data_IF_054071004780
#
_entry.id   IF_054071004780
#
_cell.length_a   1.000
_cell.length_b   1.000
_cell.length_c   1.000
_cell.angle_alpha   90.00
_cell.angle_beta   90.00
_cell.angle_gamma   90.00
#
_symmetry.space_group_name_H-M   'P 1'
#
loop_
_entity.id
_entity.type
_entity.pdbx_description
1 polymer ?
#
# COMPACT_ATOMS: atom_id res chain seq x y z
N UNK A 1 61.34 45.57 55.36
CA UNK A 1 61.54 44.24 54.26
C UNK A 1 61.10 43.11 55.22
N UNK A 2 59.34 43.03 55.30
CA UNK A 2 58.60 42.08 56.06
C UNK A 2 57.99 41.32 55.44
N UNK A 3 56.94 42.45 54.31
CA UNK A 3 55.83 41.84 53.12
C UNK A 3 56.08 41.33 51.94
N UNK A 4 57.63 40.46 51.76
CA UNK A 4 57.85 40.19 50.27
C UNK A 4 57.45 38.74 50.55
N UNK A 5 57.49 37.97 51.27
CA UNK A 5 57.12 36.10 51.56
C UNK A 5 55.55 36.40 51.32
N UNK A 6 54.83 37.32 51.81
CA UNK A 6 53.10 37.44 52.02
C UNK A 6 52.86 37.83 50.74
N UNK A 7 53.38 38.81 49.99
CA UNK A 7 53.37 39.69 48.70
C UNK A 7 53.71 38.24 47.66
N UNK A 8 54.49 37.40 47.63
CA UNK A 8 55.27 36.37 46.98
C UNK A 8 53.92 35.09 46.91
N UNK A 9 53.78 34.94 48.07
CA UNK A 9 52.85 33.96 48.46
C UNK A 9 51.30 34.28 47.71
N UNK A 10 50.65 35.63 47.75
CA UNK A 10 49.66 35.98 46.85
C UNK A 10 49.65 35.71 45.78
N UNK A 11 50.85 35.97 44.89
CA UNK A 11 51.03 36.18 43.69
C UNK A 11 51.01 34.66 43.20
N UNK A 12 51.91 33.18 43.87
CA UNK A 12 52.00 32.26 43.96
C UNK A 12 50.48 31.94 43.61
N UNK A 13 49.33 32.11 44.46
CA UNK A 13 48.10 31.79 44.51
C UNK A 13 47.51 32.53 43.43
N UNK A 14 47.54 33.24 42.93
CA UNK A 14 47.14 33.90 41.79
C UNK A 14 47.22 33.03 40.66
N UNK A 15 48.67 32.63 40.47
CA UNK A 15 49.11 31.79 39.56
C UNK A 15 48.54 30.63 39.54
N UNK A 16 48.30 29.69 40.51
CA UNK A 16 47.89 28.40 40.91
C UNK A 16 46.20 28.85 40.61
N UNK A 17 45.15 29.77 41.43
CA UNK A 17 44.23 29.75 40.56
C UNK A 17 44.28 30.32 39.24
N UNK A 18 44.58 30.84 38.59
CA UNK A 18 44.66 31.71 36.91
C UNK A 18 44.61 29.86 36.55
N UNK A 19 45.52 29.52 36.75
CA UNK A 19 46.49 27.87 35.71
C UNK A 19 45.31 26.66 35.71
N UNK A 20 44.60 26.34 37.52
CA UNK A 20 43.34 25.67 37.44
C UNK A 20 41.90 26.01 36.50
N UNK A 21 42.06 27.65 36.90
CA UNK A 21 40.43 27.87 36.28
C UNK A 21 41.07 27.73 34.67
N UNK A 22 42.00 28.03 33.83
CA UNK A 22 42.59 27.59 32.36
C UNK A 22 42.39 26.31 32.46
N UNK A 23 42.71 25.35 32.90
CA UNK A 23 42.55 24.01 32.95
C UNK A 23 41.21 23.49 33.00
N UNK A 24 40.83 24.03 33.93
CA UNK A 24 39.28 23.80 34.21
C UNK A 24 38.12 24.21 32.98
N UNK A 25 38.70 24.65 32.37
CA UNK A 25 37.92 25.89 31.22
C UNK A 25 38.09 24.94 29.59
N UNK A 26 39.59 24.51 29.76
CA UNK A 26 39.97 23.45 28.64
C UNK A 26 39.60 22.14 28.45
N UNK A 27 39.42 21.76 29.86
CA UNK A 27 38.68 20.20 30.17
C UNK A 27 36.81 20.38 30.48
N UNK A 28 36.33 21.58 30.21
CA UNK A 28 34.71 21.54 30.36
C UNK A 28 34.44 21.27 28.61
N UNK A 29 35.57 22.31 27.61
CA UNK A 29 34.95 22.54 26.35
C UNK A 29 35.44 21.59 25.62
N UNK A 30 36.47 20.37 26.13
CA UNK A 30 36.59 19.44 25.56
C UNK A 30 35.39 18.18 25.88
N UNK A 31 34.86 18.24 26.84
CA UNK A 31 33.54 17.78 27.26
C UNK A 31 32.35 18.10 26.64
N UNK A 32 31.69 19.27 26.69
CA UNK A 32 30.74 19.82 25.80
C UNK A 32 30.84 19.76 24.29
N UNK A 33 31.68 19.29 23.66
CA UNK A 33 31.35 18.92 22.42
C UNK A 33 29.88 17.89 22.36
N UNK A 34 28.98 18.14 22.13
CA UNK A 34 28.34 16.68 21.74
C UNK A 34 28.48 16.57 20.80
N UNK A 35 28.99 15.15 20.98
CA UNK A 35 29.52 14.05 19.32
C UNK A 35 28.01 14.40 18.34
N UNK A 36 28.17 15.40 17.47
CA UNK A 36 27.51 15.51 16.84
C UNK A 36 27.19 14.86 15.01
N UNK A 37 26.46 14.46 14.57
CA UNK A 37 26.49 13.77 13.06
C UNK A 37 25.72 14.66 12.08
N UNK A 38 26.11 14.51 11.18
CA UNK A 38 25.50 15.38 10.03
C UNK A 38 24.46 14.73 9.46
N UNK A 39 23.29 15.36 9.58
CA UNK A 39 21.94 14.79 8.85
C UNK A 39 21.47 16.21 8.12
N UNK A 40 20.86 15.36 7.04
CA UNK A 40 20.19 15.95 6.12
C UNK A 40 18.85 15.86 6.15
N UNK A 41 18.60 17.71 6.12
CA UNK A 41 16.86 17.91 6.12
C UNK A 41 16.78 18.78 5.09
N UNK A 42 15.29 18.94 5.35
CA UNK A 42 14.55 19.36 4.06
C UNK A 42 14.87 21.13 4.15
N UNK A 43 15.41 21.67 3.23
CA UNK A 43 15.14 23.43 3.57
C UNK A 43 14.02 23.81 3.33
N UNK A 44 13.12 23.34 2.15
CA UNK A 44 11.51 23.91 2.15
C UNK A 44 10.93 22.48 2.00
N UNK A 45 9.54 22.92 1.96
CA UNK A 45 8.62 22.03 1.91
C UNK A 45 8.63 20.98 0.76
N UNK A 46 8.57 19.84 0.67
CA UNK A 46 8.64 18.86 -0.33
C UNK A 46 7.80 18.01 -0.93
N UNK A 47 6.94 18.46 -1.78
CA UNK A 47 5.38 17.42 -2.26
C UNK A 47 5.52 16.20 -2.50
N UNK A 48 4.88 15.36 -2.26
CA UNK A 48 4.77 14.11 -2.67
C UNK A 48 4.96 13.86 -4.39
N UNK A 49 5.75 13.01 -4.43
CA UNK A 49 5.70 12.82 -6.00
C UNK A 49 7.37 13.43 -6.57
N UNK A 50 7.81 14.71 -5.80
CA UNK A 50 8.71 15.42 -5.98
C UNK A 50 9.80 14.93 -6.26
N UNK A 51 11.44 15.52 -7.27
CA UNK A 51 12.15 15.14 -7.03
C UNK A 51 12.85 16.02 -6.34
N UNK A 52 13.86 15.51 -5.40
CA UNK A 52 14.63 16.00 -4.63
C UNK A 52 15.72 16.78 -5.52
N UNK A 53 16.34 18.13 -5.11
CA UNK A 53 17.36 18.81 -5.27
C UNK A 53 18.23 19.45 -4.70
N UNK A 54 19.22 19.18 -4.80
CA UNK A 54 20.20 19.77 -3.62
C UNK A 54 19.88 21.47 -3.02
N UNK A 55 19.22 21.89 -3.94
CA UNK A 55 18.82 23.32 -3.30
C UNK A 55 17.45 23.18 -2.36
N UNK A 56 16.82 22.04 -2.07
CA UNK A 56 15.52 21.87 -1.58
C UNK A 56 16.34 20.91 -0.48
N UNK A 57 17.74 20.92 0.09
CA UNK A 57 18.18 20.15 0.89
C UNK A 57 18.88 21.23 1.77
N UNK A 58 19.67 21.08 3.47
CA UNK A 58 20.23 21.21 3.91
C UNK A 58 20.99 20.62 4.94
N UNK A 59 21.84 20.83 5.64
CA UNK A 59 23.03 19.70 6.27
C UNK A 59 22.78 20.34 7.56
N UNK A 60 22.50 19.77 9.10
CA UNK A 60 22.14 20.33 10.13
C UNK A 60 23.02 19.25 11.01
N UNK A 61 23.59 19.55 12.09
CA UNK A 61 25.02 18.91 13.03
C UNK A 61 23.10 18.42 13.72
N UNK A 62 23.05 17.29 14.15
CA UNK A 62 22.13 16.18 15.17
C UNK A 62 22.97 15.62 16.06
N UNK A 63 22.67 16.02 17.53
CA UNK A 63 23.25 15.13 18.52
C UNK A 63 23.43 13.36 17.66
N UNK A 64 24.55 12.92 18.18
CA UNK A 64 25.17 11.42 17.65
C UNK A 64 23.99 9.99 18.64
N UNK A 65 23.12 10.65 19.64
CA UNK A 65 22.39 9.95 20.41
C UNK A 65 20.77 9.95 19.81
N UNK A 66 20.42 10.87 18.70
CA UNK A 66 19.31 11.67 18.39
C UNK A 66 19.03 11.41 17.07
N UNK A 67 20.15 11.24 16.12
CA UNK A 67 19.88 10.80 14.69
C UNK A 67 18.74 9.60 14.18
N UNK A 68 18.11 10.26 13.28
CA UNK A 68 17.30 9.74 13.09
C UNK A 68 17.60 8.21 12.40
N UNK A 69 16.86 6.96 12.73
CA UNK A 69 17.00 5.51 11.73
C UNK A 69 17.18 5.90 10.35
N UNK A 70 18.06 5.45 9.47
CA UNK A 70 18.07 5.44 8.22
C UNK A 70 18.02 7.23 7.54
N UNK A 71 18.32 8.17 8.08
CA UNK A 71 18.88 9.40 8.01
C UNK A 71 20.04 9.68 7.00
N UNK A 72 19.86 10.55 5.95
CA UNK A 72 21.54 10.15 5.22
C UNK A 72 22.31 11.50 6.01
N UNK A 73 23.53 11.04 5.72
CA UNK A 73 24.24 12.36 5.87
C UNK A 73 25.11 12.86 4.58
N UNK A 74 25.01 12.48 3.73
CA UNK A 74 25.16 13.52 2.29
C UNK A 74 24.13 13.47 1.74
N UNK A 75 24.13 15.05 0.69
CA UNK A 75 23.35 15.37 -0.06
C UNK A 75 22.99 14.73 -1.16
N UNK A 76 24.85 13.96 -1.57
CA UNK A 76 24.87 13.10 -3.06
C UNK A 76 23.94 12.12 -2.64
N UNK A 77 23.74 11.26 -2.03
CA UNK A 77 23.10 9.84 -2.09
C UNK A 77 21.34 10.55 -2.24
N UNK A 78 21.10 11.61 -2.33
CA UNK A 78 19.84 12.16 -2.55
C UNK A 78 19.68 12.80 -3.79
N UNK A 79 20.40 12.50 -4.33
CA UNK A 79 20.09 13.17 -5.71
C UNK A 79 19.59 12.46 -6.65
N UNK A 80 18.47 12.83 -7.74
CA UNK A 80 17.74 12.09 -8.40
C UNK A 80 16.59 11.50 -7.68
N UNK A 81 16.43 11.38 -6.23
CA UNK A 81 15.70 10.65 -5.18
C UNK A 81 14.35 11.15 -5.50
N UNK A 82 13.55 10.53 -5.39
CA UNK A 82 12.20 10.89 -5.09
C UNK A 82 11.31 10.65 -3.88
N UNK A 83 11.14 12.10 -3.30
CA UNK A 83 9.88 11.70 -2.06
C UNK A 83 8.41 10.95 -2.58
N UNK A 84 8.33 9.77 -1.48
CA UNK A 84 6.65 9.41 -1.53
C UNK A 84 5.96 9.75 -0.46
N UNK A 85 6.38 10.85 0.62
CA UNK A 85 5.48 11.20 0.90
C UNK A 85 6.13 12.65 1.48
N UNK A 86 4.72 13.54 1.58
CA UNK A 86 5.72 15.22 1.56
C UNK A 86 6.40 15.33 3.02
N UNK A 87 7.41 15.97 2.57
CA UNK A 87 8.54 16.26 3.89
C UNK A 87 8.17 17.87 4.33
N UNK A 88 8.61 18.41 5.34
CA UNK A 88 8.20 19.57 5.99
C UNK A 88 9.76 20.12 6.02
N UNK A 89 9.80 21.48 5.77
CA UNK A 89 11.21 22.50 5.58
C UNK A 89 11.88 21.67 7.70
N UNK A 90 13.02 21.64 7.62
CA UNK A 90 13.32 21.47 8.79
C UNK A 90 13.48 19.80 8.88
N UNK A 91 12.70 19.01 8.14
CA UNK A 91 12.72 17.40 8.97
C UNK A 91 13.67 16.80 8.06
N UNK A 92 13.82 15.86 8.66
CA UNK A 92 15.22 14.50 8.53
C UNK A 92 14.25 13.97 7.00
N UNK A 93 15.48 13.87 6.16
CA UNK A 93 15.37 13.15 4.81
C UNK A 93 15.86 11.28 5.63
N UNK A 94 15.21 11.15 4.96
CA UNK A 94 14.82 8.88 5.50
C UNK A 94 14.75 8.41 4.63
N UNK A 95 15.70 7.06 4.40
CA UNK A 95 15.10 5.96 3.33
C UNK A 95 13.72 5.79 3.30
N UNK A 96 13.07 5.56 4.04
CA UNK A 96 11.45 4.90 4.77
C UNK A 96 10.53 6.34 4.05
N UNK A 97 10.74 7.70 3.49
CA UNK A 97 10.37 8.58 3.07
C UNK A 97 10.72 8.78 1.92
N UNK A 98 12.02 8.01 0.88
CA UNK A 98 12.11 8.08 -0.74
C UNK A 98 11.62 7.14 -1.27
N UNK A 99 11.55 7.45 -2.29
CA UNK A 99 11.11 5.80 -3.34
C UNK A 99 12.23 5.34 -3.96
N UNK A 100 12.26 4.02 -3.88
CA UNK A 100 13.27 3.40 -4.82
C UNK A 100 14.52 4.15 -5.83
N UNK A 101 15.19 3.93 -5.70
CA UNK A 101 16.48 4.27 -6.65
C UNK A 101 16.52 3.88 -8.02
N UNK A 102 16.63 4.98 -8.74
CA UNK A 102 16.05 4.93 -10.26
C UNK A 102 14.10 4.95 -10.75
N UNK A 103 13.95 5.45 -9.39
CA UNK A 103 12.33 6.13 -10.02
C UNK A 103 12.11 6.76 -10.55
N UNK A 104 11.13 6.80 -11.85
CA UNK A 104 11.25 8.39 -12.24
C UNK A 104 9.65 8.64 -11.58
N UNK A 105 10.34 10.23 -10.97
CA UNK A 105 9.29 11.11 -10.27
C UNK A 105 7.92 11.61 -10.92
N UNK A 106 7.10 12.12 -9.81
CA UNK A 106 5.78 12.07 -10.48
C UNK A 106 4.74 10.96 -9.86
N UNK A 107 3.82 10.78 -10.60
CA UNK A 107 2.96 9.94 -9.39
C UNK A 107 3.16 8.41 -9.79
N UNK A 108 4.18 8.04 -10.70
CA UNK A 108 4.30 6.74 -11.01
C UNK A 108 5.68 6.40 -9.79
N UNK A 109 6.03 7.68 -9.50
CA UNK A 109 6.50 7.11 -7.62
C UNK A 109 6.51 6.77 -7.01
N UNK A 110 5.01 7.01 -6.18
CA UNK A 110 4.00 6.20 -5.53
C UNK A 110 3.14 5.62 -5.33
N UNK A 111 2.77 4.70 -6.57
CA UNK A 111 2.48 3.67 -6.80
C UNK A 111 3.72 2.55 -6.24
N UNK A 112 3.41 1.60 -5.94
CA UNK A 112 4.03 0.30 -5.31
C UNK A 112 4.22 -0.27 -6.38
N UNK A 113 5.25 -1.21 -5.86
CA UNK A 113 6.28 -2.19 -6.77
C UNK A 113 4.88 -3.07 -6.76
N UNK A 114 4.66 -3.59 -8.55
CA UNK A 114 3.36 -4.72 -8.61
C UNK A 114 2.15 -4.09 -8.71
N UNK A 115 1.31 -2.76 -8.28
CA UNK A 115 0.45 -2.70 -8.62
C UNK A 115 0.07 -0.67 -9.41
N UNK A 116 -0.81 -0.82 -10.09
CA UNK A 116 -0.91 0.26 -10.93
C UNK A 116 -1.97 1.43 -10.61
N UNK A 117 -1.90 2.97 -11.10
CA UNK A 117 -2.22 3.67 -10.78
C UNK A 117 -3.63 3.83 -11.91
N UNK A 118 -4.95 3.86 -11.55
CA UNK A 118 -5.70 3.42 -12.18
C UNK A 118 -7.17 5.24 -12.18
N UNK A 119 -6.92 5.94 -12.98
CA UNK A 119 -8.07 6.71 -12.89
C UNK A 119 -9.78 6.73 -13.21
N UNK A 120 -10.47 6.60 -12.21
CA UNK A 120 -11.92 6.61 -12.57
C UNK A 120 -12.64 7.97 -12.58
N UNK A 121 -14.01 8.65 -13.25
CA UNK A 121 -14.59 8.92 -13.20
C UNK A 121 -15.50 8.47 -12.21
N UNK A 122 -16.27 9.93 -11.21
CA UNK A 122 -17.13 9.09 -10.18
C UNK A 122 -18.24 10.45 -10.05
N UNK A 123 -18.94 10.00 -9.68
CA UNK A 123 -20.33 10.77 -9.64
C UNK A 123 -20.23 12.10 -8.35
N UNK A 124 -19.85 13.43 -8.85
CA UNK A 124 -19.58 14.90 -8.16
C UNK A 124 -19.93 14.88 -6.71
N UNK A 125 -21.20 13.55 -6.17
CA UNK A 125 -21.50 13.89 -4.64
C UNK A 125 -20.35 13.55 -4.02
N UNK A 126 -19.96 12.32 -4.41
CA UNK A 126 -18.70 11.48 -3.52
C UNK A 126 -17.35 12.61 -3.57
N UNK A 127 -16.89 12.86 -4.64
CA UNK A 127 -15.83 14.20 -5.06
C UNK A 127 -15.79 15.62 -3.94
N UNK A 128 -17.04 15.79 -4.27
CA UNK A 128 -17.48 17.52 -3.56
C UNK A 128 -17.01 17.19 -2.13
N UNK A 129 -17.54 16.79 -1.63
CA UNK A 129 -17.33 16.68 0.06
C UNK A 129 -16.18 16.46 0.91
N UNK A 130 -15.11 16.38 0.20
CA UNK A 130 -14.11 16.25 0.65
C UNK A 130 -13.40 15.03 1.36
N UNK A 131 -14.18 13.68 0.70
CA UNK A 131 -13.86 12.53 2.05
C UNK A 131 -12.48 11.80 0.87
N UNK A 132 -12.42 11.62 -0.63
CA UNK A 132 -11.53 11.00 -1.20
C UNK A 132 -10.22 11.53 -0.99
N UNK A 133 -9.68 12.27 -0.16
CA UNK A 133 -8.38 12.92 -0.15
C UNK A 133 -6.84 11.70 -0.60
N UNK A 134 -6.28 12.31 -1.53
CA UNK A 134 -4.85 11.22 -1.05
C UNK A 134 -4.41 11.03 -0.33
N UNK A 135 -4.43 9.69 -0.09
CA UNK A 135 -3.60 8.75 1.17
C UNK A 135 -4.76 8.10 2.08
N UNK A 136 -5.98 8.40 1.00
CA UNK A 136 -7.30 7.62 2.12
C UNK A 136 -7.41 6.30 1.63
N UNK A 137 -8.32 5.27 2.23
CA UNK A 137 -9.20 4.60 1.89
C UNK A 137 -10.29 4.97 1.51
N UNK A 138 -10.45 4.34 0.30
CA UNK A 138 -11.90 4.28 -0.29
C UNK A 138 -12.43 2.38 -0.91
N UNK A 139 -14.08 2.08 -0.64
CA UNK A 139 -14.66 1.05 -1.31
C UNK A 139 -15.06 1.65 -2.62
N UNK A 140 -15.26 0.94 -3.70
CA UNK A 140 -15.85 0.67 -5.15
C UNK A 140 -16.88 0.12 -5.02
N UNK A 141 -17.80 0.85 -5.62
CA UNK A 141 -19.20 0.22 -5.34
C UNK A 141 -19.59 0.61 -6.66
N UNK A 142 -20.63 -0.36 -7.66
CA UNK A 142 -20.50 -0.88 -8.79
C UNK A 142 -22.50 -0.81 -8.56
N UNK A 143 -23.12 0.30 -9.64
CA UNK A 143 -24.34 0.13 -9.45
C UNK A 143 -24.61 -0.67 -10.69
N UNK A 144 -24.81 -1.37 -11.35
CA UNK A 144 -25.01 -2.12 -12.44
C UNK A 144 -26.75 -2.32 -12.81
N UNK A 145 -27.01 -3.16 -14.34
CA UNK A 145 -28.23 -3.68 -14.54
C UNK A 145 -27.97 -5.00 -14.94
N UNK A 146 -28.12 -5.79 -14.27
CA UNK A 146 -27.79 -7.77 -14.73
C UNK A 146 -28.43 -7.97 -15.53
N UNK A 147 -28.14 -8.27 -16.55
CA UNK A 147 -28.96 -8.54 -17.42
C UNK A 147 -29.37 -10.20 -17.20
N UNK A 148 -30.62 -10.62 -17.35
CA UNK A 148 -30.75 -12.12 -16.84
C UNK A 148 -31.10 -12.59 -18.57
N UNK A 149 -31.06 -13.89 -18.84
CA UNK A 149 -31.48 -14.52 -20.24
C UNK A 149 -32.98 -14.21 -20.75
N UNK A 150 -33.05 -14.23 -22.19
CA UNK A 150 -33.80 -14.18 -22.78
C UNK A 150 -35.67 -14.49 -21.83
N UNK A 151 -36.07 -13.35 -21.61
CA UNK A 151 -37.30 -13.22 -20.85
C UNK A 151 -37.65 -12.56 -19.82
N UNK A 152 -36.62 -12.68 -18.91
CA UNK A 152 -36.39 -11.39 -17.54
C UNK A 152 -36.30 -10.31 -17.47
N UNK A 153 -36.94 -9.15 -17.13
CA UNK A 153 -36.48 -7.80 -17.19
C UNK A 153 -35.06 -7.62 -16.10
N UNK A 154 -34.04 -6.44 -17.11
CA UNK A 154 -33.13 -6.41 -16.34
C UNK A 154 -32.85 -5.91 -14.58
N UNK A 155 -32.13 -6.89 -13.97
CA UNK A 155 -31.94 -6.68 -12.51
C UNK A 155 -31.13 -5.60 -12.22
N UNK A 156 -31.59 -4.63 -11.56
CA UNK A 156 -30.55 -3.62 -11.01
C UNK A 156 -29.83 -4.37 -9.30
N UNK A 157 -28.61 -3.93 -9.43
CA UNK A 157 -27.77 -4.16 -8.63
C UNK A 157 -26.88 -3.86 -8.27
N UNK A 158 -26.62 -2.93 -6.89
CA UNK A 158 -25.46 -2.49 -6.22
C UNK A 158 -24.42 -3.13 -5.56
N UNK A 159 -23.20 -3.28 -5.80
CA UNK A 159 -21.88 -4.39 -5.39
C UNK A 159 -21.09 -3.60 -5.08
N UNK A 160 -20.72 -3.65 -3.82
CA UNK A 160 -18.69 -3.72 -3.55
C UNK A 160 -17.57 -4.44 -4.73
N UNK A 161 -17.24 -3.98 -5.78
CA UNK A 161 -16.85 -4.21 -6.51
C UNK A 161 -14.96 -4.35 -5.72
N UNK A 162 -14.69 -3.68 -5.32
CA UNK A 162 -12.86 -2.98 -4.33
C UNK A 162 -13.70 -2.58 -3.25
N UNK A 163 -12.40 -3.15 -2.35
CA UNK A 163 -12.49 -2.76 -1.01
C UNK A 163 -10.94 -2.51 -0.63
N UNK A 164 -11.12 -1.57 0.40
CA UNK A 164 -9.84 -0.38 1.01
C UNK A 164 -8.77 -0.86 -0.21
N UNK A 165 -8.84 0.16 -1.06
CA UNK A 165 -8.78 0.69 -2.28
C UNK A 165 -7.91 2.23 -1.98
N UNK A 166 -6.01 2.53 -2.02
CA UNK A 166 -5.92 3.83 -1.65
C UNK A 166 -6.31 4.46 -2.79
N UNK A 167 -6.61 5.68 -2.23
CA UNK A 167 -6.48 7.03 -3.34
C UNK A 167 -4.82 7.52 -3.25
N UNK A 168 -4.37 7.67 -4.40
CA UNK A 168 -3.42 8.42 -4.76
C UNK A 168 -3.50 9.65 -5.27
N UNK A 169 -4.70 10.08 -5.90
CA UNK A 169 -4.90 11.17 -6.76
C UNK A 169 -6.27 12.04 -7.02
N UNK A 170 -6.61 13.35 -6.57
CA UNK A 170 -7.89 13.62 -7.27
C UNK A 170 -7.65 15.17 -7.98
N UNK A 171 -8.54 14.63 -9.03
CA UNK A 171 -8.23 15.51 -9.87
C UNK A 171 -9.87 16.35 -10.37
N UNK A 172 -10.23 17.59 -10.41
CA UNK A 172 -11.41 17.95 -10.97
C UNK A 172 -11.17 18.33 -11.78
N UNK A 173 -12.16 17.79 -13.43
CA UNK A 173 -11.93 18.89 -14.78
C UNK A 173 -13.25 19.37 -14.80
N UNK A 174 -12.94 20.45 -15.34
CA UNK A 174 -13.84 21.54 -15.38
C UNK A 174 -14.05 21.21 -16.88
N UNK A 175 -15.45 20.29 -17.15
CA UNK A 175 -16.10 20.18 -18.59
C UNK A 175 -16.54 22.04 -18.95
N UNK A 176 -15.85 22.11 -19.98
CA UNK A 176 -16.54 24.08 -20.37
C UNK A 176 -17.95 23.69 -21.27
N UNK A 177 -18.91 22.93 -21.21
CA UNK A 177 -19.83 23.09 -22.30
C UNK A 177 -20.42 24.39 -21.71
N UNK A 178 -20.89 25.10 -22.64
CA UNK A 178 -21.75 26.51 -22.86
C UNK A 178 -22.92 26.79 -22.33
N UNK A 179 -23.38 25.75 -21.43
CA UNK A 179 -24.39 26.01 -21.27
C UNK A 179 -24.38 25.91 -19.35
N UNK A 180 -23.72 25.20 -18.56
CA UNK A 180 -23.87 25.38 -17.27
C UNK A 180 -21.99 24.46 -16.64
N UNK A 181 -21.29 24.62 -16.48
CA UNK A 181 -20.05 24.55 -15.89
C UNK A 181 -19.76 23.46 -15.14
N UNK A 182 -19.71 22.35 -15.36
CA UNK A 182 -20.29 20.77 -14.38
C UNK A 182 -19.08 20.16 -14.13
N UNK A 183 -18.08 20.36 -12.59
CA UNK A 183 -17.04 20.18 -12.25
C UNK A 183 -17.19 18.21 -12.20
N UNK A 184 -16.05 17.78 -12.99
CA UNK A 184 -16.47 16.30 -12.90
C UNK A 184 -15.66 15.92 -11.82
N UNK A 185 -15.13 15.32 -10.98
CA UNK A 185 -14.41 14.49 -9.75
C UNK A 185 -13.90 12.90 -10.79
N UNK A 186 -12.47 13.31 -11.11
CA UNK A 186 -11.64 12.05 -11.47
C UNK A 186 -10.75 11.52 -10.38
N UNK A 187 -10.95 9.96 -9.66
CA UNK A 187 -10.04 9.95 -8.48
C UNK A 187 -8.67 8.83 -9.47
N UNK A 188 -7.88 8.71 -8.83
CA UNK A 188 -6.54 8.30 -9.19
C UNK A 188 -6.64 7.20 -7.94
N UNK A 189 -6.61 5.50 -8.87
CA UNK A 189 -6.35 4.30 -7.01
C UNK A 189 -5.37 3.72 -7.36
N UNK A 190 -5.18 3.57 -6.35
CA UNK A 190 -3.74 2.53 -6.88
C UNK A 190 -4.21 1.04 -6.36
N UNK A 191 -4.39 -0.19 -7.57
CA UNK A 191 -5.06 -1.31 -7.22
C UNK A 191 -3.73 -2.31 -7.96
N UNK A 192 -4.17 -3.66 -7.57
CA UNK A 192 -3.07 -4.41 -8.05
C UNK A 192 -3.78 -4.94 -9.55
N UNK A 193 -3.10 -5.55 -10.54
CA UNK A 193 -3.50 -5.78 -12.09
C UNK A 193 -5.05 -6.45 -12.03
N UNK A 194 -4.88 -7.68 -11.00
CA UNK A 194 -6.90 -8.12 -10.99
C UNK A 194 -7.61 -7.36 -10.52
N UNK A 195 -7.58 -6.46 -9.92
CA UNK A 195 -8.48 -5.19 -9.37
C UNK A 195 -8.90 -4.13 -10.29
N UNK A 196 -7.28 -4.13 -10.90
CA UNK A 196 -7.59 -2.60 -12.53
C UNK A 196 -8.47 -3.51 -13.00
N UNK A 197 -8.78 -5.10 -13.52
CA UNK A 197 -8.87 -5.90 -14.77
C UNK A 197 -10.78 -5.52 -14.38
N UNK A 198 -11.01 -5.73 -13.15
CA UNK A 198 -12.28 -5.98 -11.96
C UNK A 198 -12.92 -4.62 -12.22
N UNK A 199 -11.99 -3.37 -12.04
CA UNK A 199 -12.63 -2.09 -12.09
C UNK A 199 -12.43 -1.50 -13.56
N UNK A 200 -12.46 -2.33 -14.55
CA UNK A 200 -12.15 -1.85 -15.85
C UNK A 200 -13.71 -1.86 -16.40
N UNK A 201 -14.30 -3.78 -15.99
CA UNK A 201 -15.22 -3.99 -16.01
C UNK A 201 -16.52 -3.64 -15.27
N UNK A 202 -15.92 -3.19 -14.15
CA UNK A 202 -17.48 -2.78 -13.61
C UNK A 202 -18.00 -1.12 -14.11
N UNK A 203 -16.52 -0.40 -14.58
CA UNK A 203 -16.72 1.09 -15.55
C UNK A 203 -17.53 0.61 -16.36
N UNK A 204 -17.36 -0.54 -17.27
CA UNK A 204 -18.22 -0.75 -18.71
C UNK A 204 -19.50 -0.81 -18.31
N UNK A 205 -20.12 -1.88 -17.39
CA UNK A 205 -21.34 -2.74 -17.11
C UNK A 205 -22.32 -1.67 -15.81
N UNK A 206 -21.74 -0.22 -15.69
CA UNK A 206 -22.62 -0.02 -14.53
C UNK A 206 -22.18 1.64 -13.86
N UNK A 207 -22.33 2.43 -13.28
CA UNK A 207 -21.94 3.68 -12.89
C UNK A 207 -21.27 2.98 -11.28
N UNK A 208 -20.05 4.04 -11.05
CA UNK A 208 -19.05 4.00 -9.95
C UNK A 208 -19.38 4.42 -9.22
N UNK A 209 -19.36 4.38 -7.63
CA UNK A 209 -19.71 5.27 -6.43
C UNK A 209 -18.25 4.90 -5.58
N UNK A 210 -17.66 5.82 -4.53
CA UNK A 210 -16.56 5.38 -4.06
C UNK A 210 -17.33 5.78 -2.31
N UNK A 211 -16.84 5.17 -1.56
CA UNK A 211 -17.13 5.17 -0.11
C UNK A 211 -16.04 5.76 0.33
N UNK A 212 -15.90 6.37 1.32
CA UNK A 212 -14.77 6.70 2.17
C UNK A 212 -14.99 5.41 3.45
N UNK A 213 -13.79 4.78 3.85
CA UNK A 213 -13.55 3.68 4.30
C UNK A 213 -12.65 4.40 5.71
N UNK A 214 -13.19 3.91 6.81
CA UNK A 214 -12.46 4.37 8.27
C UNK A 214 -10.86 3.91 8.01
N UNK A 215 -9.61 4.65 8.41
CA UNK A 215 -8.54 4.33 8.09
C UNK A 215 -8.22 3.02 9.24
N UNK A 216 -8.64 2.74 10.16
CA UNK A 216 -8.64 1.66 11.24
C UNK A 216 -9.40 0.53 11.14
N UNK A 217 -10.40 0.57 9.57
CA UNK A 217 -11.01 -0.45 10.04
C UNK A 217 -9.87 -1.82 8.97
N UNK A 218 -9.83 -2.65 9.03
CA UNK A 218 -8.68 -3.86 8.59
C UNK A 218 -9.87 -5.40 8.41
N UNK A 219 -11.25 -4.91 8.47
CA UNK A 219 -12.49 -6.09 8.08
C UNK A 219 -12.98 -5.71 7.08
N UNK A 220 -12.43 -7.21 6.14
CA UNK A 220 -13.35 -6.65 4.84
C UNK A 220 -14.81 -7.75 4.75
N UNK A 221 -15.72 -7.48 4.49
CA UNK A 221 -16.98 -7.34 4.25
C UNK A 221 -17.34 -8.10 3.15
N UNK A 222 -17.58 -9.35 2.95
CA UNK A 222 -18.02 -10.12 2.00
C UNK A 222 -19.57 -9.72 1.65
N UNK A 223 -20.16 -8.71 0.85
CA UNK A 223 -21.25 -8.58 0.65
C UNK A 223 -22.14 -8.99 -1.02
N UNK A 224 -23.03 -9.49 -1.22
CA UNK A 224 -23.69 -10.22 -2.23
C UNK A 224 -24.46 -9.26 -2.96
N UNK A 225 -24.41 -7.63 -2.45
CA UNK A 225 -24.91 -6.74 -3.02
C UNK A 225 -26.48 -6.83 -2.95
N UNK A 226 -27.31 -5.66 -3.16
CA UNK A 226 -28.22 -5.28 -3.30
C UNK A 226 -29.30 -5.15 -4.48
N UNK A 227 -30.30 -6.05 -4.75
CA UNK A 227 -30.98 -5.66 -5.66
C UNK A 227 -31.94 -4.95 -5.44
N UNK A 228 -32.49 -4.33 -6.69
CA UNK A 228 -33.81 -3.64 -6.86
C UNK A 228 -35.20 -3.46 -5.90
N UNK A 229 -35.42 -5.64 -6.17
CA UNK A 229 -36.43 -6.02 -5.21
C UNK A 229 -35.85 -6.03 -4.09
N UNK A 230 -35.24 -6.40 -3.43
CA UNK A 230 -34.44 -6.47 -1.50
C UNK A 230 -34.98 -4.94 -1.42
N UNK A 231 -34.32 -4.20 -2.11
CA UNK A 231 -34.49 -2.67 -1.74
C UNK A 231 -36.08 -2.41 -1.31
N UNK A 232 -36.62 -2.59 -1.80
CA UNK A 232 -38.15 -2.41 -1.83
C UNK A 232 -38.97 -3.49 -1.62
N UNK A 233 -38.53 -4.21 -0.80
CA UNK A 233 -39.07 -5.22 0.28
C UNK A 233 -39.76 -6.96 -0.90
N UNK A 234 -39.57 -6.71 -1.50
CA UNK A 234 -39.66 -8.09 -2.66
C UNK A 234 -37.93 -8.76 -1.98
N UNK A 235 -38.74 -9.82 -1.28
CA UNK A 235 -38.40 -11.48 -0.65
C UNK A 235 -38.56 -11.74 -1.51
N UNK A 236 -37.58 -12.46 -2.51
CA UNK A 236 -37.25 -13.29 -3.39
C UNK A 236 -35.80 -13.50 -2.57
N UNK A 237 -35.62 -14.74 -2.08
CA UNK A 237 -34.63 -15.23 -1.39
C UNK A 237 -33.90 -15.69 -2.64
N UNK A 238 -32.69 -15.56 -2.57
CA UNK A 238 -31.61 -15.40 -3.44
C UNK A 238 -31.04 -17.38 -2.74
N UNK A 239 -31.88 -18.00 -3.12
CA UNK A 239 -31.40 -19.33 -2.81
C UNK A 239 -30.27 -19.81 -2.85
N UNK A 240 -29.19 -19.55 -2.10
CA UNK A 240 -27.80 -19.70 -2.73
C UNK A 240 -27.53 -21.26 -3.16
N UNK A 241 -26.79 -20.82 -4.73
CA UNK A 241 -26.18 -21.59 -5.43
C UNK A 241 -25.86 -22.53 -4.32
N UNK A 242 -26.19 -23.55 -4.19
CA UNK A 242 -25.38 -24.53 -3.25
C UNK A 242 -23.83 -25.06 -3.59
N UNK A 243 -22.84 -24.12 -3.44
CA UNK A 243 -21.60 -24.67 -3.10
C UNK A 243 -22.05 -25.77 -4.22
N UNK A 244 -21.22 -25.87 -4.98
CA UNK A 244 -21.06 -26.97 -5.87
C UNK A 244 -20.46 -28.06 -4.83
N UNK A 245 -20.94 -29.65 -4.13
CA UNK A 245 -20.45 -30.05 -3.25
C UNK A 245 -18.44 -30.19 -3.40
N UNK A 246 -17.96 -29.77 -2.59
CA UNK A 246 -16.69 -29.98 -2.43
C UNK A 246 -16.10 -31.49 -3.30
N UNK A 247 -15.64 -31.31 -4.15
CA UNK A 247 -15.15 -32.51 -4.81
C UNK A 247 -14.45 -33.18 -4.16
N UNK A 248 -15.39 -34.38 -3.94
CA UNK A 248 -15.53 -35.68 -3.22
C UNK A 248 -14.07 -36.11 -3.43
N UNK A 249 -12.64 -35.66 -2.33
CA UNK A 249 -11.75 -36.23 -2.43
C UNK A 249 -11.60 -37.84 -2.90
N UNK A 250 -11.49 -38.25 -4.35
CA UNK A 250 -10.94 -39.75 -4.68
C UNK A 250 -11.09 -40.65 -3.14
N UNK A 251 -11.83 -41.50 -2.50
CA UNK A 251 -11.54 -42.37 -1.70
C UNK A 251 -10.50 -43.21 -2.96
N UNK A 252 -9.59 -42.96 -2.45
CA UNK A 252 -8.36 -44.10 -2.23
C UNK A 252 -9.32 -45.41 -2.27
N UNK A 253 -9.97 -46.31 -2.96
CA UNK A 253 -10.25 -47.38 -2.64
C UNK A 253 -8.70 -47.56 -2.53
N UNK A 254 -8.54 -48.37 -1.53
CA UNK A 254 -7.44 -49.36 -0.98
C UNK A 254 -7.80 -50.76 -2.01
N UNK A 255 -7.15 -51.24 -2.89
CA UNK A 255 -7.51 -52.36 -4.20
C UNK A 255 -7.78 -53.54 -3.14
N UNK A 256 -8.45 -53.76 -3.03
CA UNK A 256 -9.12 -55.54 -2.67
C UNK A 256 -8.21 -56.43 -3.08
N UNK A 257 -8.16 -57.32 -2.71
CA UNK A 257 -7.32 -57.92 -3.60
C UNK A 257 -7.66 -58.38 -4.43
N UNK A 258 -6.65 -58.36 -5.44
CA UNK A 258 -7.01 -58.46 -7.05
C UNK A 258 -7.84 -59.65 -7.50
N UNK A 259 -9.17 -60.49 -7.77
CA UNK A 259 -9.56 -61.47 -7.89
C UNK A 259 -8.67 -61.94 -9.52
N UNK A 260 -8.17 -63.42 -9.51
CA UNK A 260 -7.45 -63.42 -10.11
C UNK A 260 -8.49 -63.44 -11.66
N UNK A 261 -8.18 -62.77 -13.15
CA UNK A 261 -9.15 -63.51 -13.93
C UNK A 261 -9.35 -65.08 -14.19
N UNK A 262 -10.34 -65.55 -14.34
CA UNK A 262 -10.75 -66.41 -14.89
C UNK A 262 -10.33 -66.59 -16.12
N UNK A 263 -9.13 -67.45 -16.71
CA UNK A 263 -8.78 -67.96 -17.48
C UNK A 263 -9.69 -68.78 -18.70
N UNK A 264 -9.86 -68.47 -19.58
CA UNK A 264 -11.20 -68.63 -20.30
C UNK A 264 -10.26 -70.33 -20.73
N UNK A 265 -11.17 -71.50 -21.00
CA UNK A 265 -10.93 -72.63 -21.11
C UNK A 265 -11.77 -73.41 -22.39
N UNK A 266 -11.06 -73.47 -23.30
CA UNK A 266 -12.16 -73.98 -24.21
C UNK A 266 -11.84 -76.00 -24.04
N UNK A 267 -12.61 -76.63 -24.36
CA UNK A 267 -12.84 -77.99 -24.38
C UNK A 267 -12.45 -78.05 -26.05
N UNK A 268 -11.60 -78.61 -26.55
CA UNK A 268 -11.02 -78.77 -27.76
C UNK A 268 -11.45 -80.56 -28.16
N UNK A 269 -12.17 -81.20 -28.80
CA UNK A 269 -12.72 -82.03 -29.02
C UNK A 269 -11.98 -82.53 -30.52
N UNK A 270 -11.25 -83.54 -30.07
CA UNK A 270 -10.38 -84.54 -31.77
C UNK A 270 -10.52 -86.00 -31.52
N UNK A 271 -10.81 -86.20 -32.57
CA UNK A 271 -11.14 -87.70 -33.14
C UNK A 271 -11.22 -88.87 -31.49
N UNK A 272 -12.06 -88.38 -30.73
CA UNK A 272 -12.80 -89.95 -29.68
C UNK A 272 -12.19 -89.25 -28.54
N UNK A 273 -11.32 -87.68 -28.48
CA UNK A 273 -10.59 -87.62 -26.99
C UNK A 273 -10.86 -86.13 -26.78
N UNK A 274 -11.73 -85.91 -25.27
CA UNK A 274 -11.95 -84.71 -25.17
C UNK A 274 -10.32 -84.08 -24.25
N UNK A 275 -10.02 -82.78 -24.55
CA UNK A 275 -8.67 -82.21 -23.69
C UNK A 275 -9.44 -80.77 -23.96
N UNK A 276 -9.00 -80.19 -22.77
CA UNK A 276 -9.26 -78.87 -22.20
C UNK A 276 -8.01 -78.16 -22.30
N UNK A 277 -7.83 -76.75 -23.26
CA UNK A 277 -7.20 -75.77 -22.99
C UNK A 277 -7.17 -74.09 -22.30
N UNK A 278 -6.73 -74.36 -21.36
CA UNK A 278 -6.52 -72.57 -20.64
C UNK A 278 -5.50 -71.68 -21.35
N UNK A 279 -6.22 -70.45 -21.81
CA UNK A 279 -5.13 -69.31 -22.29
C UNK A 279 -5.25 -68.40 -20.82
#
# INVERSE_FOLDING_TARGET
MKNIKAIGLIFLALLFGLAAAVYATGWISRQSGIASNKVVVAAVDIDLGSRVNAQMLSTVDWPSGSVPNGSFSDIKALNDRVVKVGVLRGEALMEGKLAPVGTQGGLSAVIASGKRAMTVRVNDVVGVAGFALPGNYVDVMVNAQQDKGRGEDALQISKTVLEKVLVLAVAQEANRDDTKPKVVSAVTLELSLEDSEKLDLARSVGTLSLVLRNQMDKTTVATLGITKGQLFGEKKDIVPVSTAAAPAHPRVRLAGPATPRASECVEVIQHAGRSLTCF
#
